data_IF_975800183630
#
_entry.id   IF_975800183630
#
_cell.length_a   1.000
_cell.length_b   1.000
_cell.length_c   1.000
_cell.angle_alpha   90.00
_cell.angle_beta   90.00
_cell.angle_gamma   90.00
#
_symmetry.space_group_name_H-M   'P 1'
#
loop_
_entity.id
_entity.type
_entity.pdbx_description
1 polymer ?
#
# COMPACT_ATOMS: atom_id res chain seq x y z
N UNK A 1 50.23 -67.37 -40.81
CA UNK A 1 50.24 -65.99 -40.77
C UNK A 1 49.40 -65.40 -41.57
N UNK A 2 47.88 -64.44 -40.56
CA UNK A 2 47.05 -63.96 -41.01
C UNK A 2 47.50 -62.57 -40.51
N UNK A 3 47.29 -61.44 -41.43
CA UNK A 3 47.17 -59.77 -41.36
C UNK A 3 45.75 -59.60 -40.58
N UNK A 4 45.71 -59.13 -39.24
CA UNK A 4 44.79 -58.28 -38.79
C UNK A 4 44.62 -56.88 -39.15
N UNK A 5 43.78 -56.09 -40.06
CA UNK A 5 43.54 -54.90 -39.93
C UNK A 5 42.32 -54.58 -39.03
N UNK A 6 43.01 -53.89 -38.23
CA UNK A 6 41.98 -52.56 -37.68
C UNK A 6 41.55 -51.27 -38.43
N UNK A 7 40.33 -51.58 -38.28
CA UNK A 7 39.25 -50.75 -38.51
C UNK A 7 39.03 -49.89 -37.47
N UNK A 8 39.54 -48.70 -37.13
CA UNK A 8 39.57 -47.24 -36.58
C UNK A 8 38.44 -46.48 -37.20
N UNK A 9 37.14 -46.55 -36.30
CA UNK A 9 35.36 -45.51 -36.59
C UNK A 9 35.88 -44.54 -35.42
N UNK A 10 36.46 -44.01 -36.71
CA UNK A 10 36.51 -42.35 -35.78
C UNK A 10 34.92 -41.38 -35.78
N UNK A 11 34.35 -41.79 -34.68
CA UNK A 11 33.28 -40.84 -33.95
C UNK A 11 33.27 -39.56 -33.75
N UNK A 12 32.59 -38.54 -34.91
CA UNK A 12 32.71 -36.89 -35.03
C UNK A 12 31.57 -36.61 -33.58
N UNK A 13 31.99 -36.71 -33.36
CA UNK A 13 30.83 -35.70 -31.95
C UNK A 13 30.67 -34.40 -32.45
N UNK A 14 29.26 -34.43 -33.03
CA UNK A 14 28.83 -32.70 -33.04
C UNK A 14 28.15 -31.71 -31.93
N UNK A 15 29.56 -31.83 -31.09
CA UNK A 15 28.62 -30.79 -30.04
C UNK A 15 27.72 -29.24 -30.66
N UNK A 16 26.20 -29.94 -30.49
CA UNK A 16 25.45 -28.83 -30.76
C UNK A 16 25.58 -27.80 -29.69
N UNK A 17 26.44 -26.59 -29.21
CA UNK A 17 26.24 -26.15 -28.41
C UNK A 17 25.06 -25.22 -28.54
N UNK A 18 23.92 -25.58 -27.66
CA UNK A 18 22.97 -24.38 -27.63
C UNK A 18 23.47 -22.60 -26.84
N UNK A 19 23.60 -21.86 -27.75
CA UNK A 19 23.32 -20.61 -27.67
C UNK A 19 21.97 -19.80 -27.06
N UNK A 20 21.78 -20.02 -25.90
CA UNK A 20 20.85 -19.36 -24.83
C UNK A 20 20.90 -17.87 -25.05
N UNK A 21 20.55 -17.44 -26.38
CA UNK A 21 19.95 -16.13 -26.18
C UNK A 21 19.16 -15.80 -24.80
N UNK A 22 19.59 -15.21 -23.78
CA UNK A 22 19.37 -14.51 -22.80
C UNK A 22 18.95 -13.54 -23.79
N UNK A 23 17.77 -13.29 -23.97
CA UNK A 23 16.86 -12.25 -23.95
C UNK A 23 17.75 -11.00 -23.23
N UNK A 24 18.63 -9.70 -23.73
CA UNK A 24 18.86 -8.35 -23.15
C UNK A 24 17.33 -8.35 -22.77
N UNK A 25 16.49 -8.31 -21.49
CA UNK A 25 15.57 -7.72 -20.98
C UNK A 25 16.19 -6.20 -20.83
N UNK A 26 16.72 -5.41 -21.46
CA UNK A 26 16.92 -3.78 -20.75
C UNK A 26 15.75 -3.51 -19.98
N UNK A 27 16.83 -3.84 -18.54
CA UNK A 27 16.33 -3.32 -17.33
C UNK A 27 15.89 -1.57 -17.71
N UNK A 28 14.57 -0.79 -17.10
CA UNK A 28 14.27 -0.09 -17.39
C UNK A 28 14.54 0.86 -15.90
N UNK A 29 15.64 1.80 -16.44
CA UNK A 29 16.50 2.55 -15.25
C UNK A 29 14.90 3.48 -14.90
N UNK A 30 14.58 3.70 -13.68
CA UNK A 30 13.78 4.78 -13.60
C UNK A 30 14.67 6.39 -14.12
N UNK A 31 13.75 7.57 -13.91
CA UNK A 31 14.35 8.83 -13.82
C UNK A 31 14.01 9.29 -12.47
N UNK A 32 15.41 10.01 -11.62
CA UNK A 32 15.03 10.27 -10.36
C UNK A 32 13.99 11.64 -10.52
N UNK A 33 13.43 11.69 -9.61
CA UNK A 33 12.18 13.10 -9.03
C UNK A 33 13.03 14.28 -9.37
N UNK A 34 12.20 15.45 -10.27
CA UNK A 34 12.84 16.81 -10.71
C UNK A 34 11.98 17.47 -8.93
N UNK A 35 13.31 18.40 -9.20
CA UNK A 35 12.97 19.45 -8.00
C UNK A 35 12.38 20.61 -8.21
N UNK A 36 10.80 20.49 -7.30
CA UNK A 36 9.48 21.44 -8.17
C UNK A 36 9.42 23.07 -6.66
N UNK A 37 9.46 23.90 -7.22
CA UNK A 37 9.15 24.89 -6.55
C UNK A 37 8.02 24.67 -5.43
N UNK A 38 6.53 24.18 -6.20
CA UNK A 38 6.09 23.86 -5.83
C UNK A 38 5.26 22.58 -5.51
N UNK A 39 6.23 21.91 -5.45
CA UNK A 39 6.00 20.47 -4.86
C UNK A 39 4.92 20.34 -3.79
N UNK A 40 5.43 21.13 -2.88
CA UNK A 40 3.86 21.06 -1.54
C UNK A 40 2.59 21.77 -1.93
N UNK A 41 2.66 22.15 -3.45
CA UNK A 41 1.27 22.46 -3.82
C UNK A 41 0.71 21.43 -5.02
N UNK A 42 1.39 20.64 -4.80
CA UNK A 42 0.69 19.28 -5.99
C UNK A 42 0.26 18.38 -5.40
N UNK A 43 -0.28 17.34 -6.25
CA UNK A 43 -0.78 15.93 -5.56
C UNK A 43 -0.40 15.39 -4.97
N UNK A 44 -0.56 15.74 -3.32
CA UNK A 44 0.28 14.50 -2.06
C UNK A 44 -1.12 13.36 -1.47
N UNK A 45 -0.85 11.80 -1.92
CA UNK A 45 -1.70 11.02 -1.74
C UNK A 45 -1.65 10.59 0.04
N UNK A 46 -0.20 10.82 0.39
CA UNK A 46 -0.06 9.84 1.97
C UNK A 46 0.98 11.24 2.78
N UNK A 47 0.51 11.05 3.86
CA UNK A 47 1.25 11.69 5.04
C UNK A 47 1.57 11.30 6.46
N UNK A 48 2.83 11.32 7.20
CA UNK A 48 3.14 10.73 8.14
C UNK A 48 3.83 11.53 8.80
N UNK A 49 4.17 11.05 10.65
CA UNK A 49 4.88 11.62 11.14
C UNK A 49 5.88 10.61 11.60
N UNK A 50 7.39 11.47 11.55
CA UNK A 50 8.61 11.03 12.09
C UNK A 50 9.05 11.33 13.28
N UNK A 51 8.71 10.19 14.08
CA UNK A 51 9.07 10.59 15.85
C UNK A 51 8.04 12.08 16.39
N UNK A 52 7.95 12.88 16.83
CA UNK A 52 7.39 13.87 17.13
C UNK A 52 7.50 15.59 16.48
N UNK A 53 8.52 15.20 15.67
CA UNK A 53 9.53 16.44 14.90
C UNK A 53 8.80 16.57 13.81
N UNK A 54 8.69 15.75 13.27
CA UNK A 54 9.07 15.60 11.36
C UNK A 54 8.13 15.27 10.24
N UNK A 55 6.91 15.82 9.72
CA UNK A 55 6.39 15.35 8.71
C UNK A 55 6.67 15.08 7.44
N UNK A 56 6.55 13.92 6.85
CA UNK A 56 6.70 13.43 5.48
C UNK A 56 5.45 13.12 4.74
N UNK A 57 5.15 13.92 3.04
CA UNK A 57 4.14 13.31 2.63
C UNK A 57 4.91 13.31 1.43
N UNK A 58 4.14 12.31 0.46
CA UNK A 58 4.60 12.08 -0.83
C UNK A 58 3.20 11.59 -1.62
N UNK A 59 3.77 11.68 -3.24
CA UNK A 59 2.50 12.00 -4.17
C UNK A 59 3.24 11.41 -5.65
N UNK A 60 2.52 12.50 -6.61
CA UNK A 60 2.81 12.43 -7.82
C UNK A 60 4.87 12.94 -7.97
N UNK A 61 5.01 12.17 -9.21
CA UNK A 61 6.33 13.19 -9.90
C UNK A 61 7.61 12.10 -9.11
N UNK A 62 7.19 11.24 -7.97
CA UNK A 62 8.00 10.99 -7.17
C UNK A 62 8.10 11.92 -5.77
N UNK A 63 7.55 12.91 -5.56
CA UNK A 63 7.33 13.70 -5.06
C UNK A 63 7.47 13.46 -2.95
N UNK A 64 8.57 13.36 -2.50
CA UNK A 64 9.05 13.00 -0.90
C UNK A 64 9.10 14.58 -0.59
N UNK A 65 8.69 14.97 0.48
CA UNK A 65 8.65 16.41 1.07
C UNK A 65 8.94 16.34 2.37
N UNK A 66 9.42 17.46 3.16
CA UNK A 66 9.51 17.07 4.36
C UNK A 66 9.23 17.76 5.27
N UNK A 67 8.86 18.35 6.21
CA UNK A 67 8.56 19.52 7.56
C UNK A 67 8.74 19.15 8.46
N UNK A 68 9.26 20.32 9.41
CA UNK A 68 9.35 19.92 10.99
C UNK A 68 8.13 20.85 11.88
N UNK A 69 7.71 21.98 10.74
CA UNK A 69 6.34 22.53 11.74
C UNK A 69 5.09 22.56 10.93
N UNK A 70 4.98 22.01 9.53
CA UNK A 70 3.94 21.74 8.78
C UNK A 70 3.56 22.99 7.67
N UNK A 71 4.11 24.33 7.93
CA UNK A 71 4.17 25.01 7.28
C UNK A 71 5.72 25.24 5.70
N UNK A 72 6.43 25.31 6.46
CA UNK A 72 7.48 24.63 5.83
C UNK A 72 8.36 23.56 5.17
N UNK A 73 8.05 22.96 3.67
CA UNK A 73 8.56 22.04 2.78
C UNK A 73 9.93 21.88 2.73
N UNK A 74 10.45 21.05 2.35
CA UNK A 74 11.92 20.85 1.72
C UNK A 74 11.37 19.27 0.70
N UNK A 75 11.95 19.00 -0.73
CA UNK A 75 11.49 18.04 -1.37
C UNK A 75 12.94 17.24 -0.90
N UNK A 76 12.73 16.07 -0.81
CA UNK A 76 13.81 14.81 -0.29
C UNK A 76 14.81 14.67 -2.00
N UNK A 77 15.57 13.82 -2.09
CA UNK A 77 16.37 13.24 -3.42
C UNK A 77 15.44 11.88 -3.27
N UNK A 78 14.85 11.78 -4.65
CA UNK A 78 14.37 10.80 -5.09
C UNK A 78 14.48 10.14 -6.14
N UNK A 79 14.66 8.53 -6.05
CA UNK A 79 15.33 7.91 -7.42
C UNK A 79 14.50 7.72 -8.33
N UNK A 80 13.14 8.27 -8.13
CA UNK A 80 12.13 7.82 -9.53
C UNK A 80 11.40 9.18 -9.58
N UNK A 81 10.07 8.47 -10.53
CA UNK A 81 9.44 9.74 -11.15
C UNK A 81 8.16 9.35 -10.89
N UNK A 82 8.20 7.76 -10.62
CA UNK A 82 6.22 7.19 -10.50
C UNK A 82 6.24 7.87 -9.27
N UNK A 83 4.90 7.81 -9.31
CA UNK A 83 3.38 8.49 -8.40
C UNK A 83 3.62 7.37 -7.07
N UNK A 84 4.24 8.15 -5.67
CA UNK A 84 4.55 7.21 -4.65
C UNK A 84 2.99 7.62 -3.63
N UNK A 85 2.15 6.49 -3.36
CA UNK A 85 0.97 6.62 -2.67
C UNK A 85 0.90 5.97 -1.18
N UNK A 86 1.66 5.75 -0.61
CA UNK A 86 2.03 5.50 0.80
C UNK A 86 3.45 5.52 1.03
N UNK A 87 3.86 6.13 2.64
CA UNK A 87 4.94 6.26 3.37
C UNK A 87 4.76 5.91 4.53
N UNK A 88 5.83 5.32 4.95
CA UNK A 88 5.62 4.78 6.57
C UNK A 88 6.73 4.54 6.89
N UNK A 89 7.06 5.07 8.32
CA UNK A 89 8.00 4.98 8.59
C UNK A 89 8.56 4.13 10.17
N UNK A 90 8.56 3.05 10.56
CA UNK A 90 8.92 2.12 11.25
C UNK A 90 10.18 2.94 12.32
N UNK A 91 11.01 3.62 12.56
CA UNK A 91 11.36 4.78 13.55
C UNK A 91 11.62 6.22 13.38
N UNK A 92 12.38 6.55 13.65
CA UNK A 92 12.87 7.90 13.30
C UNK A 92 14.06 7.82 11.86
N UNK A 93 14.57 7.40 11.55
CA UNK A 93 15.87 6.36 10.30
C UNK A 93 15.13 6.29 9.78
N UNK A 94 14.54 5.16 10.01
CA UNK A 94 13.83 3.70 8.72
C UNK A 94 12.66 4.16 8.27
N UNK A 95 12.47 4.11 7.39
CA UNK A 95 11.20 4.51 6.04
C UNK A 95 11.08 3.97 5.04
N UNK A 96 9.76 4.03 4.62
CA UNK A 96 9.83 2.81 3.02
C UNK A 96 8.60 4.30 2.65
N UNK A 97 8.65 4.39 1.61
CA UNK A 97 7.72 4.45 0.26
C UNK A 97 7.56 3.85 -0.71
N UNK A 98 6.29 3.61 -1.04
CA UNK A 98 5.37 2.72 -2.17
C UNK A 98 4.84 3.61 -3.28
N UNK A 99 4.23 3.06 -4.32
CA UNK A 99 3.69 3.37 -4.99
C UNK A 99 3.60 2.78 -6.77
N UNK A 100 3.38 3.51 -7.78
CA UNK A 100 2.89 2.99 -9.03
C UNK A 100 4.31 2.56 -9.28
N UNK A 101 4.68 1.95 -10.79
CA UNK A 101 5.61 0.76 -10.89
C UNK A 101 5.91 -0.53 -10.21
N UNK A 102 5.13 -0.64 -9.34
CA UNK A 102 5.31 -1.57 -8.22
C UNK A 102 6.85 -1.08 -7.26
N UNK A 103 6.97 -0.05 -7.50
CA UNK A 103 8.30 0.98 -6.58
C UNK A 103 7.90 0.54 -5.30
N UNK A 104 9.42 0.38 -4.55
CA UNK A 104 9.67 0.14 -3.36
C UNK A 104 11.00 1.10 -2.80
N UNK A 105 10.74 2.03 -2.40
CA UNK A 105 12.45 2.68 -1.79
C UNK A 105 11.98 2.96 0.03
N UNK A 106 13.57 3.13 0.35
CA UNK A 106 13.80 2.74 1.61
C UNK A 106 14.92 4.50 1.86
N UNK A 107 14.34 4.46 2.73
CA UNK A 107 15.55 5.71 3.81
C UNK A 107 15.99 4.95 4.95
N UNK A 108 17.24 5.25 5.37
CA UNK A 108 17.96 5.14 6.44
C UNK A 108 18.46 6.45 7.59
N UNK A 109 17.96 7.11 6.72
CA UNK A 109 18.39 8.91 6.97
C UNK A 109 16.92 9.60 7.46
N UNK A 110 15.96 9.25 7.55
CA UNK A 110 14.77 10.00 8.35
C UNK A 110 14.46 10.45 7.33
N UNK A 111 14.25 9.85 6.00
CA UNK A 111 13.70 10.55 4.93
C UNK A 111 14.18 11.72 3.66
N UNK A 112 15.96 11.59 4.52
CA UNK A 112 16.13 12.73 3.58
C UNK A 112 17.09 12.31 2.06
N UNK A 113 17.17 10.92 2.10
CA UNK A 113 17.10 10.37 0.93
C UNK A 113 16.75 8.63 1.11
N UNK A 114 16.48 8.20 0.07
CA UNK A 114 15.69 7.50 -0.45
C UNK A 114 16.76 6.39 -1.75
N UNK A 115 16.70 5.06 -1.33
CA UNK A 115 17.39 4.26 -2.17
C UNK A 115 16.22 2.98 -2.90
N UNK A 116 16.18 2.89 -4.22
CA UNK A 116 14.92 1.54 -5.11
C UNK A 116 15.50 0.25 -3.94
N UNK A 117 14.55 -0.41 -3.42
CA UNK A 117 14.52 -1.76 -3.09
C UNK A 117 13.68 -2.75 -4.12
N UNK A 118 12.73 -1.98 -4.59
CA UNK A 118 12.08 -3.13 -5.86
C UNK A 118 11.78 -1.75 -7.05
N UNK A 119 11.57 -2.30 -7.85
CA UNK A 119 11.07 -1.66 -9.00
C UNK A 119 10.81 -2.18 -10.55
N UNK A 120 9.40 -2.33 -10.54
CA UNK A 120 9.06 -3.37 -11.86
C UNK A 120 7.86 -2.69 -12.36
N UNK A 121 7.68 -1.79 -13.28
CA UNK A 121 7.02 -1.38 -14.34
C UNK A 121 6.18 -2.04 -15.03
N UNK A 122 6.73 -3.23 -15.68
CA UNK A 122 6.27 -3.56 -16.81
C UNK A 122 4.97 -4.63 -16.03
N UNK A 123 4.54 -4.35 -14.70
CA UNK A 123 3.83 -5.16 -13.47
C UNK A 123 2.54 -4.49 -14.10
N UNK A 124 2.36 -3.40 -13.90
CA UNK A 124 1.57 -2.07 -14.19
C UNK A 124 0.62 -1.87 -13.14
N UNK A 125 1.21 -2.55 -12.22
CA UNK A 125 0.51 -2.17 -10.56
C UNK A 125 0.79 -1.20 -9.51
N UNK A 126 0.48 -0.53 -9.21
CA UNK A 126 0.64 0.34 -7.76
C UNK A 126 0.76 -0.71 -6.71
N UNK A 127 1.73 -0.79 -5.38
CA UNK A 127 1.88 -0.80 -4.25
C UNK A 127 0.65 0.50 -4.28
N UNK A 128 -0.56 -0.04 -2.52
CA UNK A 128 -1.02 1.11 -2.04
C UNK A 128 -0.84 1.02 -0.59
N UNK A 129 -0.20 0.42 0.28
CA UNK A 129 0.73 0.41 1.41
C UNK A 129 1.48 -0.74 2.09
N UNK A 130 2.11 -0.57 3.06
CA UNK A 130 3.54 -0.90 3.35
C UNK A 130 3.45 -1.08 5.08
N UNK A 131 3.98 -1.81 5.86
CA UNK A 131 3.79 -2.00 7.38
C UNK A 131 4.98 -3.09 7.41
N UNK A 132 5.90 -2.77 8.36
CA UNK A 132 6.60 -3.38 8.81
C UNK A 132 7.32 -3.92 10.76
N UNK A 133 6.53 -5.11 10.47
CA UNK A 133 6.50 -5.89 12.11
C UNK A 133 8.14 -5.48 13.07
N UNK A 134 8.99 -5.79 12.45
CA UNK A 134 10.57 -5.07 12.50
C UNK A 134 11.12 -4.58 11.88
N UNK A 135 12.79 -4.44 11.84
CA UNK A 135 13.29 -3.41 10.98
C UNK A 135 13.86 -4.90 9.80
N UNK A 136 13.21 -5.72 9.82
CA UNK A 136 13.57 -7.33 8.75
C UNK A 136 12.37 -7.33 8.45
N UNK A 137 10.95 -7.55 9.04
CA UNK A 137 10.16 -8.43 8.82
C UNK A 137 8.87 -7.14 7.95
N UNK A 138 8.62 -7.06 6.89
CA UNK A 138 7.68 -6.01 6.06
C UNK A 138 6.85 -6.58 5.36
N UNK A 139 5.82 -5.90 4.68
CA UNK A 139 4.83 -6.43 3.98
C UNK A 139 4.24 -5.55 3.15
N UNK A 140 4.25 -5.52 1.77
CA UNK A 140 3.49 -4.61 0.90
C UNK A 140 2.57 -5.18 0.28
N UNK A 141 1.12 -4.06 -0.30
CA UNK A 141 0.27 -4.68 -0.79
C UNK A 141 -0.23 -3.74 -1.90
N UNK A 142 -1.19 -4.14 -2.72
CA UNK A 142 -1.54 -2.98 -3.87
C UNK A 142 -2.78 -3.51 -4.50
N UNK A 143 -2.38 -3.48 -5.96
CA UNK A 143 -3.86 -3.76 -6.70
C UNK A 143 -3.69 -5.13 -7.40
N UNK A 144 -4.65 -5.74 -7.80
CA UNK A 144 -4.98 -6.80 -7.69
C UNK A 144 -4.17 -7.79 -7.26
N UNK A 145 -4.71 -8.02 -6.19
CA UNK A 145 -3.81 -8.90 -5.16
C UNK A 145 -2.36 -8.93 -4.86
N UNK A 146 -1.70 -7.67 -5.55
CA UNK A 146 -0.91 -7.42 -5.33
C UNK A 146 0.15 -7.62 -3.56
N UNK A 147 0.77 -8.42 -3.55
CA UNK A 147 1.42 -8.98 -2.54
C UNK A 147 2.79 -9.05 -2.36
N UNK A 148 3.84 -9.05 -1.68
CA UNK A 148 5.30 -8.97 -1.74
C UNK A 148 5.58 -8.56 0.08
N UNK A 149 6.49 -10.00 0.53
CA UNK A 149 7.29 -9.91 1.98
C UNK A 149 8.70 -10.04 1.96
N UNK A 150 9.17 -9.04 2.69
CA UNK A 150 10.76 -9.43 3.15
C UNK A 150 10.79 -9.49 4.80
N UNK A 151 11.80 -10.77 4.49
CA UNK A 151 12.49 -10.85 5.95
C UNK A 151 13.79 -10.35 6.08
N UNK A 152 14.41 -9.61 5.31
CA UNK A 152 16.19 -9.41 5.41
C UNK A 152 15.69 -7.47 5.10
N UNK A 153 14.76 -6.64 5.09
CA UNK A 153 14.67 -5.22 5.55
C UNK A 153 14.44 -4.80 3.99
N UNK A 154 14.13 -5.77 3.02
CA UNK A 154 13.87 -5.52 2.01
C UNK A 154 15.15 -5.67 1.03
N UNK A 155 15.95 -6.42 0.96
CA UNK A 155 17.02 -6.52 0.20
C UNK A 155 16.37 -7.65 -0.43
N UNK A 156 15.99 -8.33 -0.55
CA UNK A 156 14.59 -9.20 -1.35
C UNK A 156 13.48 -8.89 -1.28
N UNK A 157 12.67 -8.87 -2.17
CA UNK A 157 11.07 -8.75 -2.00
C UNK A 157 10.44 -10.11 -2.48
N UNK A 158 9.77 -11.06 -2.02
CA UNK A 158 8.76 -12.06 -2.50
C UNK A 158 7.43 -12.31 -2.58
N UNK A 159 7.24 -12.24 -4.29
CA UNK A 159 5.77 -12.16 -3.99
C UNK A 159 4.95 -13.56 -3.96
N UNK A 160 4.54 -13.14 -2.84
CA UNK A 160 3.19 -13.90 -2.47
C UNK A 160 1.73 -13.88 -3.18
N UNK A 161 1.02 -15.14 -3.15
CA UNK A 161 -0.71 -15.31 -3.75
C UNK A 161 -0.99 -15.98 -2.70
N UNK A 162 -2.44 -14.92 -2.39
CA UNK A 162 -3.29 -15.32 -1.17
C UNK A 162 -4.49 -15.57 -1.91
N UNK A 163 -5.23 -17.14 -1.82
CA UNK A 163 -6.26 -17.17 -2.74
C UNK A 163 -7.24 -17.69 -1.56
N UNK A 164 -7.35 -17.34 -0.39
CA UNK A 164 -8.17 -17.44 0.50
C UNK A 164 -9.13 -15.69 0.28
N UNK A 165 -8.44 -15.04 -0.46
CA UNK A 165 -9.12 -13.56 -0.66
C UNK A 165 -10.12 -13.95 -2.06
N UNK A 166 -10.14 -14.97 -2.92
CA UNK A 166 -10.30 -15.24 -3.77
C UNK A 166 -12.02 -16.32 -3.98
N UNK A 167 -12.67 -16.32 -4.60
CA UNK A 167 -13.97 -16.60 -4.33
C UNK A 167 -14.02 -18.30 -4.31
N UNK A 168 -14.64 -19.35 -3.74
CA UNK A 168 -14.51 -20.74 -3.84
C UNK A 168 -15.07 -21.24 -5.39
N UNK A 169 -15.63 -20.46 -6.19
CA UNK A 169 -16.21 -21.12 -7.81
C UNK A 169 -14.81 -20.44 -8.59
N UNK A 170 -14.04 -19.40 -8.47
CA UNK A 170 -13.28 -19.28 -8.87
C UNK A 170 -11.79 -19.70 -8.47
N UNK A 171 -11.83 -20.57 -7.09
CA UNK A 171 -10.80 -21.44 -6.86
C UNK A 171 -10.58 -22.51 -7.15
N UNK A 172 -11.72 -23.03 -7.86
CA UNK A 172 -11.81 -23.77 -8.53
C UNK A 172 -11.62 -24.38 -10.16
N UNK A 173 -11.69 -22.81 -10.50
CA UNK A 173 -11.33 -22.69 -11.73
C UNK A 173 -9.52 -22.92 -11.54
N UNK A 174 -9.01 -21.74 -11.07
CA UNK A 174 -7.50 -21.78 -10.82
C UNK A 174 -6.82 -22.83 -10.90
N UNK A 175 -7.22 -23.66 -9.81
CA UNK A 175 -6.56 -25.16 -9.55
C UNK A 175 -6.15 -25.86 -10.76
N UNK A 176 -7.68 -26.03 -11.80
CA UNK A 176 -7.69 -26.53 -13.20
C UNK A 176 -6.14 -25.90 -13.75
N UNK A 177 -6.35 -24.84 -14.18
CA UNK A 177 -5.26 -24.12 -14.81
C UNK A 177 -3.78 -23.82 -14.47
N UNK A 178 -3.74 -23.99 -12.76
CA UNK A 178 -2.29 -24.04 -12.42
C UNK A 178 -1.98 -25.09 -12.89
N UNK A 179 -2.45 -26.39 -13.45
CA UNK A 179 -1.85 -28.03 -13.69
C UNK A 179 -1.63 -28.13 -15.21
N UNK A 180 -2.03 -26.82 -15.87
CA UNK A 180 -1.61 -26.41 -17.47
C UNK A 180 -0.98 -25.85 -17.69
N UNK A 181 -0.93 -24.69 -17.20
CA UNK A 181 -0.39 -23.73 -17.71
C UNK A 181 -0.19 -22.54 -16.37
N UNK A 182 1.20 -22.24 -15.92
CA UNK A 182 1.26 -21.60 -14.74
C UNK A 182 1.49 -20.24 -14.95
N UNK A 183 1.67 -19.69 -15.97
CA UNK A 183 1.57 -17.87 -15.93
C UNK A 183 0.35 -17.81 -16.44
N UNK A 184 -0.54 -18.39 -17.38
CA UNK A 184 -1.65 -17.88 -17.48
C UNK A 184 -2.97 -18.15 -16.17
N UNK A 185 -2.00 -19.02 -15.07
CA UNK A 185 -2.59 -19.58 -13.83
C UNK A 185 -2.12 -18.09 -12.94
N UNK A 186 -0.97 -17.57 -12.72
CA UNK A 186 -0.34 -15.96 -12.65
C UNK A 186 -1.58 -14.96 -13.11
N UNK A 187 -1.67 -14.66 -13.83
CA UNK A 187 -2.52 -13.60 -14.67
C UNK A 187 -3.88 -13.92 -14.02
N UNK A 188 -4.67 -14.52 -14.01
CA UNK A 188 -5.70 -14.93 -13.89
C UNK A 188 -6.44 -15.21 -12.26
N UNK A 189 -5.06 -15.43 -11.43
CA UNK A 189 -5.53 -15.17 -10.26
C UNK A 189 -5.24 -14.02 -9.33
N UNK A 190 -4.28 -12.92 -10.51
CA UNK A 190 -4.24 -11.88 -10.24
C UNK A 190 -5.63 -10.74 -10.92
N UNK A 191 -5.96 -11.00 -11.78
CA UNK A 191 -7.24 -10.43 -12.20
C UNK A 191 -8.41 -11.25 -11.58
N UNK A 192 -8.63 -12.15 -10.61
CA UNK A 192 -10.01 -12.13 -9.37
C UNK A 192 -9.36 -12.03 -8.26
N UNK A 193 -8.34 -11.46 -7.92
CA UNK A 193 -7.97 -10.89 -6.67
C UNK A 193 -8.77 -9.64 -6.52
N UNK A 194 -8.92 -9.02 -5.09
CA UNK A 194 -9.35 -7.89 -4.50
C UNK A 194 -8.31 -6.63 -4.95
N UNK A 195 -8.59 -5.64 -5.16
CA UNK A 195 -7.54 -4.43 -4.32
C UNK A 195 -7.28 -4.58 -3.00
N UNK A 196 -6.42 -4.71 -2.70
CA UNK A 196 -5.58 -4.64 -1.25
C UNK A 196 -4.79 -3.28 -0.45
N UNK A 197 -6.07 -2.26 0.19
CA UNK A 197 -6.40 -0.98 -0.15
C UNK A 197 -5.02 -0.53 1.31
N UNK A 198 -5.62 -1.10 2.10
CA UNK A 198 -5.05 -0.86 3.40
C UNK A 198 -4.58 -2.11 4.59
N UNK A 199 -3.17 -1.70 5.44
CA UNK A 199 -2.58 -2.67 6.19
C UNK A 199 -2.78 -1.69 7.64
N UNK A 200 -2.96 -2.50 8.52
CA UNK A 200 -3.17 -1.85 10.17
C UNK A 200 -2.68 -2.80 10.96
N UNK A 201 -1.52 -2.42 11.80
CA UNK A 201 -1.08 -3.63 12.20
C UNK A 201 -1.32 -3.07 13.91
N UNK A 202 -2.21 -3.86 14.42
CA UNK A 202 -2.14 -3.31 15.81
C UNK A 202 -1.75 -4.32 16.77
N UNK A 203 -0.78 -4.19 17.48
CA UNK A 203 -0.03 -5.01 18.55
C UNK A 203 0.58 -6.13 17.62
N UNK A 204 -0.55 -7.58 17.94
CA UNK A 204 0.06 -8.94 17.10
C UNK A 204 -0.34 -9.31 16.29
N UNK A 205 -1.78 -8.26 15.73
CA UNK A 205 -2.85 -8.33 14.83
C UNK A 205 -2.83 -7.64 13.70
N UNK A 206 -2.72 -8.07 12.29
CA UNK A 206 -2.69 -7.48 11.51
C UNK A 206 -3.89 -7.80 11.13
N UNK A 207 -4.24 -6.30 10.22
CA UNK A 207 -6.08 -6.02 9.44
C UNK A 207 -5.29 -5.79 7.89
N UNK A 208 -6.24 -6.03 7.26
CA UNK A 208 -6.24 -5.96 5.64
C UNK A 208 -7.49 -5.61 5.53
N UNK A 209 -8.16 -4.65 4.55
CA UNK A 209 -8.93 -3.77 3.90
C UNK A 209 -8.70 -4.11 2.68
N UNK A 210 -10.19 -3.93 1.69
CA UNK A 210 -9.79 -3.26 0.46
C UNK A 210 -11.28 -3.71 -0.55
N UNK A 211 -11.14 -3.84 -1.52
CA UNK A 211 -12.24 -4.08 -2.34
C UNK A 211 -13.39 -5.19 -2.30
N UNK A 212 -14.38 -4.91 -2.81
CA UNK A 212 -15.90 -6.33 -2.56
C UNK A 212 -16.00 -6.53 -0.83
N UNK A 213 -15.99 -5.32 -0.24
CA UNK A 213 -16.18 -5.76 1.26
C UNK A 213 -14.95 -5.99 2.21
N UNK A 214 -13.95 -6.55 1.41
CA UNK A 214 -12.50 -7.29 2.39
C UNK A 214 -12.72 -6.47 3.59
N UNK A 215 -12.68 -7.42 4.65
CA UNK A 215 -11.68 -7.00 5.71
C UNK A 215 -11.49 -8.38 6.29
N UNK A 216 -10.13 -8.62 6.60
CA UNK A 216 -9.58 -9.67 7.30
C UNK A 216 -8.63 -8.79 8.08
N UNK A 217 -8.15 -10.18 8.71
CA UNK A 217 -7.25 -10.38 10.10
C UNK A 217 -5.99 -11.08 9.86
N UNK A 218 -4.98 -11.34 10.40
CA UNK A 218 -3.74 -12.31 10.52
C UNK A 218 -3.17 -12.03 11.78
N UNK A 219 -2.91 -13.47 12.57
CA UNK A 219 -2.50 -12.87 14.11
C UNK A 219 -0.66 -13.60 13.84
N UNK A 220 -0.43 -13.96 12.58
CA UNK A 220 1.03 -14.49 12.23
C UNK A 220 1.60 -13.49 11.19
N UNK A 221 1.65 -12.27 11.34
CA UNK A 221 1.62 -11.78 10.23
C UNK A 221 1.77 -11.78 9.21
N UNK A 222 0.17 -11.91 8.32
CA UNK A 222 -0.24 -11.82 7.08
C UNK A 222 0.41 -13.44 6.47
N UNK A 223 0.70 -14.27 7.07
CA UNK A 223 0.86 -15.97 6.68
C UNK A 223 -0.23 -16.31 6.43
N UNK A 224 -0.96 -16.32 7.22
CA UNK A 224 -2.90 -17.18 7.25
C UNK A 224 -3.91 -16.03 7.76
N UNK A 225 -4.82 -15.91 6.60
CA UNK A 225 -5.57 -14.38 7.43
C UNK A 225 -7.01 -15.12 7.31
N UNK A 226 -7.92 -14.28 8.04
CA UNK A 226 -8.90 -15.06 8.93
C UNK A 226 -10.49 -13.65 7.93
N UNK A 227 -10.98 -14.11 7.04
CA UNK A 227 -11.86 -12.85 6.52
C UNK A 227 -13.02 -12.63 7.78
N UNK A 228 -13.18 -11.78 8.29
CA UNK A 228 -13.98 -10.79 8.94
C UNK A 228 -15.71 -11.14 8.15
N UNK A 229 -16.73 -10.60 9.28
CA UNK A 229 -18.04 -10.91 8.73
C UNK A 229 -18.24 -9.44 7.59
N UNK A 230 -18.71 -10.05 6.24
CA UNK A 230 -19.05 -9.23 4.79
C UNK A 230 -19.80 -8.55 5.14
N UNK A 231 -19.79 -6.95 5.17
CA UNK A 231 -21.20 -6.02 5.91
C UNK A 231 -21.35 -5.51 4.66
N UNK A 232 -20.75 -5.08 3.84
CA UNK A 232 -20.80 -4.07 2.94
C UNK A 232 -19.93 -4.79 1.10
N UNK A 233 -20.69 -4.13 0.03
CA UNK A 233 -20.44 -5.02 -1.31
C UNK A 233 -19.14 -3.70 -1.68
N UNK A 234 -18.78 -2.97 -1.56
CA UNK A 234 -17.74 -2.00 -1.97
C UNK A 234 -17.03 -1.96 -1.16
N UNK A 235 -15.62 -0.86 -2.11
CA UNK A 235 -14.57 -0.95 -1.29
C UNK A 235 -14.32 -0.15 0.24
N UNK A 236 -13.26 -0.60 0.73
CA UNK A 236 -12.87 0.18 2.06
C UNK A 236 -11.27 0.23 1.54
N UNK A 237 -10.98 1.61 2.27
CA UNK A 237 -9.77 2.31 1.81
C UNK A 237 -8.54 2.71 3.31
N UNK A 238 -10.07 2.80 4.15
CA UNK A 238 -8.84 2.66 5.71
C UNK A 238 -9.71 1.93 6.76
N UNK A 239 -9.13 1.49 8.03
CA UNK A 239 -9.34 0.73 9.44
C UNK A 239 -8.00 1.46 9.97
N UNK A 240 -8.96 1.73 11.58
CA UNK A 240 -8.13 1.75 12.35
C UNK A 240 -8.69 1.48 13.75
N UNK A 241 -8.18 1.00 14.80
CA UNK A 241 -8.76 0.67 16.11
C UNK A 241 -8.78 2.24 16.93
N UNK A 242 -9.90 2.73 17.12
CA UNK A 242 -10.22 3.83 18.39
C UNK A 242 -9.72 3.47 19.88
N UNK A 243 -9.66 4.61 20.71
CA UNK A 243 -9.35 4.53 21.84
C UNK A 243 -10.40 4.17 22.66
N UNK A 244 -11.34 3.44 22.21
CA UNK A 244 -12.59 2.60 23.46
C UNK A 244 -12.28 1.54 22.90
N UNK A 245 -11.48 0.84 22.16
CA UNK A 245 -11.16 -0.64 20.85
C UNK A 245 -12.06 -0.83 20.15
N UNK A 246 -12.61 -0.03 19.42
CA UNK A 246 -13.60 -0.42 18.53
C UNK A 246 -12.39 -0.63 17.00
N UNK A 247 -12.75 -1.34 16.17
CA UNK A 247 -12.69 -1.09 15.02
C UNK A 247 -13.44 -0.01 14.16
N UNK A 248 -13.14 0.62 13.59
CA UNK A 248 -13.70 1.62 12.74
C UNK A 248 -13.26 1.69 10.92
N UNK A 249 -13.91 1.16 10.25
CA UNK A 249 -13.66 1.33 9.04
C UNK A 249 -14.41 1.87 7.78
N UNK A 250 -13.47 2.56 6.83
CA UNK A 250 -14.39 3.30 6.10
C UNK A 250 -14.01 2.94 4.76
N UNK A 251 -15.09 3.86 3.47
CA UNK A 251 -14.83 3.51 2.11
C UNK A 251 -15.88 4.07 1.47
N UNK A 252 -16.44 3.86 -0.19
CA UNK A 252 -17.07 4.10 -0.71
C UNK A 252 -18.20 4.64 -0.29
N UNK A 253 -18.67 5.49 -0.96
CA UNK A 253 -20.62 6.10 -0.76
C UNK A 253 -20.47 6.66 0.42
N UNK A 254 -19.59 7.15 1.23
CA UNK A 254 -19.66 7.89 2.49
C UNK A 254 -20.25 6.75 3.62
N UNK A 255 -19.81 5.23 3.47
CA UNK A 255 -19.85 4.49 4.23
C UNK A 255 -18.79 4.09 5.40
N UNK A 256 -19.54 4.45 6.55
CA UNK A 256 -18.67 4.13 7.75
C UNK A 256 -19.38 2.87 8.78
N UNK A 257 -17.97 1.94 8.98
CA UNK A 257 -18.72 1.14 9.95
C UNK A 257 -17.96 1.04 11.04
N UNK A 258 -18.39 0.73 12.05
CA UNK A 258 -18.17 0.60 13.74
C UNK A 258 -18.47 -0.59 14.31
N UNK A 259 -17.30 -1.17 14.72
CA UNK A 259 -17.68 -2.81 15.50
C UNK A 259 -18.25 -2.46 16.70
N UNK A 260 -18.68 -3.09 17.22
CA UNK A 260 -19.43 -3.42 18.97
C UNK A 260 -18.19 -4.04 19.62
N UNK A 261 -17.48 -5.47 19.08
CA UNK A 261 -16.45 -6.00 19.23
C UNK A 261 -15.63 -6.51 18.54
N UNK A 262 -14.12 -6.39 18.29
CA UNK A 262 -13.53 -6.25 18.09
C UNK A 262 -13.81 -6.92 16.21
N UNK A 263 -14.52 -6.72 15.83
CA UNK A 263 -15.11 -7.25 14.34
C UNK A 263 -15.96 -8.19 14.28
N UNK A 264 -16.71 -8.64 15.56
CA UNK A 264 -17.49 -9.56 15.65
C UNK A 264 -19.02 -9.13 15.27
N UNK A 265 -19.34 -7.64 15.24
CA UNK A 265 -20.89 -7.26 15.14
C UNK A 265 -20.64 -5.98 14.91
N UNK A 266 -21.67 -5.14 13.62
CA UNK A 266 -20.71 -3.88 13.03
C UNK A 266 -22.25 -3.47 12.89
N UNK A 267 -22.39 -1.54 13.55
CA UNK A 267 -22.79 -0.85 13.37
C UNK A 267 -22.60 0.25 12.39
N UNK A 268 -23.81 1.02 11.49
CA UNK A 268 -23.57 2.04 10.31
C UNK A 268 -23.74 3.02 10.94
N UNK A 269 -22.94 4.25 11.35
CA UNK A 269 -23.63 5.01 11.57
C UNK A 269 -23.61 5.89 10.36
N UNK A 270 -24.58 7.14 10.61
CA UNK A 270 -24.92 8.01 9.17
C UNK A 270 -24.13 8.90 9.27
N UNK A 271 -23.55 9.66 8.15
CA UNK A 271 -22.16 10.27 7.86
C UNK A 271 -22.94 11.80 7.10
N UNK A 272 -24.27 11.96 6.58
CA UNK A 272 -25.05 12.47 5.88
C UNK A 272 -24.35 13.24 4.57
N UNK A 273 -23.30 11.70 3.45
CA UNK A 273 -22.32 12.05 2.50
C UNK A 273 -22.21 11.33 1.71
N UNK A 274 -21.85 11.08 0.82
CA UNK A 274 -21.84 9.87 -0.26
C UNK A 274 -20.44 10.07 -1.13
N UNK A 275 -19.80 11.28 -0.41
CA UNK A 275 -18.33 11.54 -0.59
C UNK A 275 -17.69 9.94 -0.30
N UNK A 276 -16.69 9.47 -0.83
CA UNK A 276 -15.58 8.99 -0.57
C UNK A 276 -14.89 9.09 0.24
N UNK A 277 -14.75 8.46 1.56
CA UNK A 277 -13.94 8.47 2.76
C UNK A 277 -12.48 7.80 2.38
N UNK A 278 -11.07 8.53 2.72
CA UNK A 278 -10.06 8.30 1.75
C UNK A 278 -9.38 7.73 2.96
N UNK A 279 -9.16 8.30 4.65
CA UNK A 279 -8.35 8.45 5.41
C UNK A 279 -9.49 8.51 6.90
N UNK A 280 -8.85 7.93 8.00
CA UNK A 280 -9.27 8.27 9.75
C UNK A 280 -8.14 8.99 9.94
N UNK A 281 -8.32 9.64 10.60
CA UNK A 281 -7.42 10.67 11.76
C UNK A 281 -8.09 10.58 13.08
N UNK A 282 -7.32 10.01 13.74
CA UNK A 282 -7.41 9.34 15.72
C UNK A 282 -6.61 10.47 16.29
N UNK A 283 -7.05 11.24 16.85
CA UNK A 283 -6.41 12.35 17.69
C UNK A 283 -5.87 11.82 19.30
N UNK A 284 -5.02 12.48 19.90
CA UNK A 284 -4.76 11.70 21.31
C UNK A 284 -5.83 12.06 22.31
N UNK A 285 -6.73 12.84 22.30
CA UNK A 285 -8.02 13.26 23.10
C UNK A 285 -9.10 12.17 22.45
N UNK A 286 -8.92 11.35 21.50
CA UNK A 286 -10.19 10.39 21.11
C UNK A 286 -10.99 11.10 20.40
N UNK A 287 -10.91 12.27 19.69
CA UNK A 287 -11.44 12.86 18.60
C UNK A 287 -11.44 12.23 17.04
N UNK A 288 -12.06 12.18 16.18
CA UNK A 288 -11.98 11.33 14.95
C UNK A 288 -12.36 12.05 13.79
N UNK A 289 -11.55 12.39 13.06
CA UNK A 289 -11.66 13.00 11.65
C UNK A 289 -11.65 12.05 10.50
N UNK A 290 -12.70 12.07 9.41
CA UNK A 290 -12.77 11.58 8.27
C UNK A 290 -12.90 12.20 7.17
N UNK A 291 -11.34 11.81 6.38
CA UNK A 291 -10.93 12.67 5.30
C UNK A 291 -11.92 12.05 4.24
N UNK A 292 -11.98 12.78 3.04
CA UNK A 292 -13.28 12.62 2.20
C UNK A 292 -12.69 13.43 0.59
N UNK A 293 -13.58 12.97 -0.45
CA UNK A 293 -13.45 13.65 -1.81
C UNK A 293 -14.47 14.87 -1.44
N UNK A 294 -14.38 15.60 -2.28
CA UNK A 294 -15.57 16.72 -2.22
C UNK A 294 -14.96 17.54 -1.37
N UNK A 295 -13.97 17.75 -0.70
CA UNK A 295 -13.60 18.87 0.38
C UNK A 295 -14.58 18.38 1.54
N UNK A 296 -15.09 17.12 2.00
CA UNK A 296 -15.76 16.77 2.74
C UNK A 296 -14.85 16.42 3.82
N UNK A 297 -15.02 17.04 5.01
CA UNK A 297 -14.55 16.40 6.48
C UNK A 297 -15.38 15.77 7.38
N UNK A 298 -15.35 14.90 7.92
CA UNK A 298 -16.30 14.77 8.83
C UNK A 298 -15.34 14.53 10.44
N UNK A 299 -15.89 14.91 11.50
CA UNK A 299 -15.88 14.80 13.18
C UNK A 299 -16.35 14.36 13.56
N UNK A 300 -16.09 13.22 14.53
CA UNK A 300 -16.36 12.48 15.88
C UNK A 300 -16.28 12.93 17.24
N UNK A 301 -16.98 13.21 18.18
CA UNK A 301 -16.45 13.22 19.35
C UNK A 301 -16.65 12.39 20.43
N UNK A 302 -17.56 11.39 19.65
CA UNK A 302 -18.18 9.84 20.94
C UNK A 302 -17.60 9.07 20.12
N UNK A 303 -16.33 8.82 19.47
CA UNK A 303 -15.45 7.42 19.34
C UNK A 303 -16.51 6.38 18.32
N UNK A 304 -16.92 7.95 17.04
CA UNK A 304 -17.39 6.93 15.87
C UNK A 304 -18.47 6.92 15.52
N UNK A 305 -19.88 7.39 16.46
CA UNK A 305 -21.20 7.12 17.04
C UNK A 305 -22.22 8.19 15.67
N UNK A 306 -21.76 9.47 15.88
CA UNK A 306 -21.92 10.13 15.10
C UNK A 306 -20.74 11.50 14.54
N UNK A 307 -21.54 11.68 13.17
CA UNK A 307 -20.13 12.99 12.49
C UNK A 307 -20.68 14.26 12.37
N UNK A 308 -19.84 15.16 12.30
CA UNK A 308 -20.88 15.99 12.13
C UNK A 308 -20.16 16.61 10.62
N UNK A 309 -20.67 16.70 9.60
CA UNK A 309 -19.79 16.93 8.43
C UNK A 309 -19.77 18.89 7.86
N UNK A 310 -18.62 18.55 7.96
CA UNK A 310 -17.84 20.06 7.44
C UNK A 310 -17.33 20.09 5.92
N UNK A 311 -17.53 21.18 5.24
CA UNK A 311 -16.84 21.15 4.08
C UNK A 311 -16.30 21.99 3.39
N UNK A 312 -14.93 21.89 2.84
CA UNK A 312 -13.95 22.88 2.41
C UNK A 312 -14.56 23.56 1.40
N UNK A 313 -13.67 25.44 1.36
CA UNK A 313 -14.44 26.33 0.66
C UNK A 313 -14.50 25.70 -1.16
N UNK A 314 -12.77 25.30 -0.93
CA UNK A 314 -12.23 24.91 -2.51
C UNK A 314 -12.45 23.71 -3.14
N UNK A 315 -13.63 22.48 -1.93
CA UNK A 315 -14.19 21.48 -2.70
C UNK A 315 -13.56 20.66 -3.09
N UNK A 316 -11.95 20.62 -2.87
CA UNK A 316 -10.64 19.65 -2.67
C UNK A 316 -10.51 18.43 -2.42
N UNK A 317 -10.21 17.50 -2.62
CA UNK A 317 -10.00 16.16 -2.06
C UNK A 317 -9.32 16.15 -0.63
N UNK A 318 -9.63 15.85 0.52
CA UNK A 318 -8.85 15.39 1.57
C UNK A 318 -8.37 14.25 1.54
N UNK A 319 -6.87 13.77 0.76
CA UNK A 319 -6.99 12.38 0.95
C UNK A 319 -6.15 11.47 2.27
N UNK A 320 -5.39 11.84 2.89
CA UNK A 320 -4.45 11.71 3.78
C UNK A 320 -4.22 12.92 4.86
N UNK A 321 -4.21 12.15 6.31
CA UNK A 321 -3.65 13.42 7.23
C UNK A 321 -3.27 12.82 8.72
N UNK A 322 -2.98 14.04 9.46
CA UNK A 322 -2.00 13.23 10.59
C UNK A 322 -2.95 13.94 11.36
N UNK A 323 -3.00 14.35 12.37
CA UNK A 323 -2.80 15.32 13.78
C UNK A 323 -1.22 15.52 14.32
N UNK A 324 -1.04 16.58 14.24
CA UNK A 324 0.42 17.19 14.20
C UNK A 324 0.50 18.30 15.44
N UNK A 325 0.58 18.92 16.11
CA UNK A 325 1.00 19.63 17.24
C UNK A 325 -0.57 20.27 17.51
N UNK A 326 -1.31 20.16 17.60
CA UNK A 326 -2.79 20.39 17.65
C UNK A 326 -3.12 20.91 16.40
N UNK A 327 -3.06 20.35 15.26
CA UNK A 327 -3.52 20.82 13.70
C UNK A 327 -3.98 19.84 13.25
N UNK A 328 -4.85 19.52 12.44
CA UNK A 328 -4.74 18.53 11.55
C UNK A 328 -4.19 19.16 10.05
N UNK A 329 -2.98 18.04 10.19
CA UNK A 329 -2.79 18.68 8.23
C UNK A 329 -2.81 17.52 7.59
N UNK A 330 -3.19 17.72 6.40
CA UNK A 330 -3.78 17.15 5.52
C UNK A 330 -3.29 16.97 3.88
N UNK A 331 -2.56 15.81 3.32
CA UNK A 331 -2.48 15.64 1.80
C UNK A 331 -3.69 15.79 1.39
N UNK A 332 -3.46 16.41 0.34
CA UNK A 332 -4.69 16.89 -0.74
C UNK A 332 -4.28 16.88 -2.28
N UNK A 333 -5.35 17.40 -3.00
CA UNK A 333 -5.15 17.47 -4.94
C UNK A 333 -4.15 18.22 -4.47
N UNK A 334 -4.24 19.35 -4.06
CA UNK A 334 -3.64 20.55 -4.46
C UNK A 334 -2.62 20.84 -3.43
N UNK A 335 -2.15 20.01 -2.78
CA UNK A 335 -0.70 20.12 -1.52
C UNK A 335 -0.87 19.29 -0.24
N UNK A 336 -0.59 20.03 0.66
CA UNK A 336 -0.32 19.49 2.11
C UNK A 336 -1.06 21.27 2.13
N UNK A 337 -2.72 21.01 3.06
CA UNK A 337 -3.45 21.75 4.09
C UNK A 337 -3.25 21.63 5.32
N UNK A 338 -3.39 22.54 6.49
CA UNK A 338 -3.87 22.91 7.31
C UNK A 338 -5.14 23.20 7.52
N UNK A 339 -5.85 22.00 8.25
CA UNK A 339 -7.47 22.49 8.11
C UNK A 339 -8.10 22.76 9.92
N UNK A 340 -8.62 24.06 9.34
CA UNK A 340 -9.52 24.96 10.44
C UNK A 340 -10.45 24.28 11.21
N UNK A 341 -10.72 23.45 12.29
CA UNK A 341 -11.14 23.05 13.12
C UNK A 341 -12.33 23.88 13.36
#
# INVERSE_FOLDING_TARGET
MPFIFSFMMSALLYSVSYVCLAENISSITPYSSIKAPLANQSLLLDITAVGHHKLIAVGQYGHIIMSADGESWHQSNVPVQSTLTKVYFYNENLGWAVGHDATILHSQDGGVSWAIQLFKPRLEKPFFDIVFKTPLEGIAVGAKGLFYRTIDGGATWNKEYHSEFISPENLLHLSKLKRKDEDAFLDEHSSLSPHFNHLMLDGRTLYLVGEHGLISKSNDFGINWTLLEHIYKGSFYDIIRTLKSKLLVVGLHGHVFRSSKSGTSWTKPDTNTVALINDIVLTDDGRIFLLAADGVLLESNDDGQSYRLKKQTDGKALISGIWFNGQLIVASETGVKIVPL
#
